data_IF_442824160985
#
_entry.id   IF_442824160985
#
_cell.length_a   1.000
_cell.length_b   1.000
_cell.length_c   1.000
_cell.angle_alpha   90.00
_cell.angle_beta   90.00
_cell.angle_gamma   90.00
#
_symmetry.space_group_name_H-M   'P 1'
#
loop_
_entity.id
_entity.type
_entity.pdbx_description
1 polymer ?
#
# COMPACT_ATOMS: atom_id res chain seq x y z
N UNK A 1 -9.38 -16.18 -1.01
CA UNK A 1 -10.32 -17.09 -1.35
C UNK A 1 -9.93 -18.51 -0.34
N UNK A 2 -10.82 -18.51 0.45
CA UNK A 2 -10.86 -19.92 0.94
C UNK A 2 -11.05 -21.07 0.67
N UNK A 3 -10.66 -23.08 0.67
CA UNK A 3 -11.16 -24.01 0.46
C UNK A 3 -12.86 -24.30 0.33
N UNK A 4 -13.31 -23.37 0.94
CA UNK A 4 -14.94 -23.44 1.09
C UNK A 4 -15.28 -22.42 0.07
N UNK A 5 -14.76 -21.68 -0.94
CA UNK A 5 -15.41 -20.95 -2.08
C UNK A 5 -15.65 -19.51 -1.46
N UNK A 6 -15.39 -18.85 -0.07
CA UNK A 6 -15.45 -17.74 0.26
C UNK A 6 -14.15 -16.66 -0.24
N UNK A 7 -14.52 -15.71 -0.56
CA UNK A 7 -13.91 -14.07 -0.92
C UNK A 7 -13.76 -13.49 0.32
N UNK A 8 -12.57 -12.99 0.26
CA UNK A 8 -12.20 -11.69 1.59
C UNK A 8 -11.32 -10.90 0.48
N UNK A 9 -11.18 -9.39 0.79
CA UNK A 9 -10.45 -8.49 0.35
C UNK A 9 -9.11 -8.86 0.35
N UNK A 10 -8.45 -9.56 0.89
CA UNK A 10 -7.42 -9.40 1.67
C UNK A 10 -6.82 -10.73 2.24
N UNK A 11 -5.49 -11.23 2.11
CA UNK A 11 -5.03 -12.61 3.38
C UNK A 11 -5.02 -11.89 4.61
N UNK A 12 -4.54 -10.81 5.00
CA UNK A 12 -4.77 -10.06 6.65
C UNK A 12 -5.67 -10.06 6.83
N UNK A 13 -7.35 -10.05 6.34
CA UNK A 13 -8.27 -9.41 6.93
C UNK A 13 -9.66 -10.43 6.20
N UNK A 14 -8.85 -12.16 6.27
CA UNK A 14 -10.09 -13.15 6.50
C UNK A 14 -10.71 -13.43 7.96
N UNK A 15 -11.38 -12.25 7.78
CA UNK A 15 -12.41 -12.04 9.30
C UNK A 15 -14.06 -11.85 8.58
N UNK A 16 -15.16 -12.05 9.16
CA UNK A 16 -16.46 -12.39 8.84
C UNK A 16 -16.91 -11.00 8.08
N UNK A 17 -16.54 -10.07 8.93
CA UNK A 17 -16.54 -8.34 8.53
C UNK A 17 -16.54 -8.13 7.09
N UNK A 18 -14.97 -8.90 6.38
CA UNK A 18 -14.53 -8.73 5.26
C UNK A 18 -15.07 -9.75 4.06
N UNK A 19 -15.68 -10.17 4.78
CA UNK A 19 -15.95 -11.29 3.95
C UNK A 19 -16.57 -10.84 2.68
N UNK A 20 -16.51 -10.59 1.10
CA UNK A 20 -17.46 -10.24 0.02
C UNK A 20 -18.30 -10.91 -0.45
N UNK A 21 -18.33 -12.69 0.15
CA UNK A 21 -19.64 -13.78 -0.29
C UNK A 21 -19.05 -14.99 -0.34
N UNK A 22 -19.41 -15.73 -1.45
CA UNK A 22 -18.96 -17.33 -1.75
C UNK A 22 -19.04 -17.31 -3.20
N UNK A 23 -17.92 -17.58 -3.80
CA UNK A 23 -17.83 -18.00 -5.21
C UNK A 23 -18.77 -18.79 -6.19
N UNK A 24 -19.36 -19.41 -5.09
CA UNK A 24 -20.32 -20.81 -5.87
C UNK A 24 -21.71 -19.77 -6.01
N UNK A 25 -22.00 -18.60 -5.32
CA UNK A 25 -23.05 -18.13 -5.60
C UNK A 25 -23.09 -16.30 -5.82
N UNK A 26 -21.95 -15.89 -5.88
CA UNK A 26 -21.57 -14.69 -6.80
C UNK A 26 -20.59 -14.69 -7.65
N UNK A 27 -20.52 -13.99 -8.34
CA UNK A 27 -18.97 -14.00 -9.75
C UNK A 27 -18.46 -12.85 -9.20
N UNK A 28 -17.13 -13.05 -9.34
CA UNK A 28 -16.03 -12.34 -8.90
C UNK A 28 -16.22 -11.00 -9.26
N UNK A 29 -16.95 -10.67 -10.43
CA UNK A 29 -17.04 -9.23 -10.50
C UNK A 29 -17.74 -8.76 -10.00
N UNK A 30 -18.82 -9.11 -9.74
CA UNK A 30 -20.11 -8.59 -8.93
C UNK A 30 -19.37 -8.41 -6.82
N UNK A 31 -18.68 -9.38 -7.07
CA UNK A 31 -17.90 -9.34 -5.45
C UNK A 31 -17.20 -7.74 -5.86
N UNK A 32 -15.95 -7.90 -6.75
CA UNK A 32 -15.26 -6.85 -6.59
C UNK A 32 -15.70 -5.51 -7.04
N UNK A 33 -16.79 -5.37 -8.08
CA UNK A 33 -17.88 -3.58 -7.82
C UNK A 33 -18.42 -3.72 -6.31
N UNK A 34 -19.17 -4.61 -5.38
CA UNK A 34 -19.65 -4.68 -4.59
C UNK A 34 -19.43 -3.44 -3.87
N UNK A 35 -19.81 -2.69 -2.34
CA UNK A 35 -19.96 -1.45 -2.37
C UNK A 35 -19.02 -1.79 -0.73
N UNK A 36 -18.97 -3.23 -0.67
CA UNK A 36 -18.26 -3.38 0.80
C UNK A 36 -16.30 -3.58 0.48
N UNK A 37 -16.14 -3.93 -0.88
CA UNK A 37 -15.05 -3.88 -1.94
C UNK A 37 -14.25 -2.44 -2.03
N UNK A 38 -15.12 -1.38 -2.24
CA UNK A 38 -14.96 -0.42 -2.67
C UNK A 38 -14.71 0.62 -1.59
N UNK A 39 -15.56 0.37 -0.22
CA UNK A 39 -15.58 0.94 1.08
C UNK A 39 -13.93 0.18 1.37
N UNK A 40 -13.51 -1.18 1.34
CA UNK A 40 -12.27 -1.16 1.99
C UNK A 40 -11.18 -0.64 1.04
N UNK A 41 -11.54 -0.72 -0.36
CA UNK A 41 -10.39 0.24 -0.81
C UNK A 41 -9.87 1.89 -0.79
N UNK A 42 -11.41 1.96 -0.24
CA UNK A 42 -11.46 3.72 -0.10
C UNK A 42 -10.68 4.00 1.30
N UNK A 43 -11.03 3.33 2.46
CA UNK A 43 -10.67 3.26 3.71
C UNK A 43 -9.04 3.11 3.86
N UNK A 44 -8.44 2.38 3.08
CA UNK A 44 -7.03 2.12 2.91
C UNK A 44 -6.27 3.84 2.70
N UNK A 45 -6.61 4.65 2.30
CA UNK A 45 -6.22 6.61 1.88
C UNK A 45 -7.15 6.80 2.64
N UNK A 46 -8.66 7.11 2.83
CA UNK A 46 -9.60 7.74 4.23
C UNK A 46 -9.17 7.81 5.72
N UNK A 47 -8.58 6.27 6.07
CA UNK A 47 -8.08 6.41 7.49
C UNK A 47 -6.68 6.63 7.36
N UNK A 48 -6.02 6.49 6.83
CA UNK A 48 -4.34 6.77 6.70
C UNK A 48 -3.92 7.73 7.50
N UNK A 49 -3.17 8.08 8.77
CA UNK A 49 -2.75 8.79 9.58
C UNK A 49 -2.41 10.06 8.65
N UNK A 50 -2.89 11.33 9.54
CA UNK A 50 -3.08 13.18 9.14
C UNK A 50 -1.39 13.37 8.40
N UNK A 51 -0.10 12.93 9.12
CA UNK A 51 1.11 13.35 8.83
C UNK A 51 1.03 12.53 7.78
N UNK A 52 1.02 11.42 7.12
CA UNK A 52 1.37 10.93 5.96
C UNK A 52 0.37 11.58 4.99
N UNK A 53 -0.83 12.60 4.99
CA UNK A 53 -1.05 12.77 3.89
C UNK A 53 -0.11 14.12 3.03
N UNK A 54 0.73 14.35 4.14
CA UNK A 54 1.99 15.44 3.64
C UNK A 54 3.42 14.94 3.80
N UNK A 55 3.42 13.73 4.03
CA UNK A 55 4.60 13.24 3.67
C UNK A 55 5.26 12.71 2.20
N UNK A 56 6.71 13.33 2.31
CA UNK A 56 7.33 13.51 1.07
C UNK A 56 7.29 12.19 0.36
N UNK A 57 7.08 10.67 0.73
CA UNK A 57 7.30 9.59 0.24
C UNK A 57 5.81 9.09 0.51
N UNK A 58 5.01 9.57 0.17
CA UNK A 58 3.19 9.19 0.40
C UNK A 58 3.30 9.18 -0.82
N UNK A 59 3.91 9.01 -2.15
CA UNK A 59 3.69 8.12 -3.31
C UNK A 59 4.12 7.24 -3.84
N UNK A 60 4.76 6.91 -2.57
CA UNK A 60 5.60 5.01 -2.63
C UNK A 60 4.82 4.37 -1.63
N UNK A 61 4.80 5.25 -0.59
CA UNK A 61 4.04 4.31 0.52
C UNK A 61 3.12 4.34 0.99
N UNK A 62 2.09 5.54 0.76
CA UNK A 62 0.63 5.85 0.90
C UNK A 62 0.21 5.31 2.54
N UNK A 63 1.02 5.57 3.14
CA UNK A 63 0.60 5.09 4.58
C UNK A 63 1.07 3.43 5.43
N UNK A 64 1.40 2.83 4.12
CA UNK A 64 1.74 1.31 3.92
C UNK A 64 0.37 0.50 4.27
N UNK A 65 0.75 -0.58 4.25
CA UNK A 65 -0.34 -1.65 4.42
C UNK A 65 -1.41 -1.14 5.81
N UNK A 66 -2.85 -0.99 5.77
CA UNK A 66 -3.36 -1.12 6.84
C UNK A 66 -3.51 -1.94 8.09
N UNK A 67 -2.91 -3.16 7.79
CA UNK A 67 -2.61 -4.13 8.78
C UNK A 67 -1.62 -3.80 9.44
N UNK A 68 -0.42 -3.15 9.11
CA UNK A 68 0.42 -2.89 10.05
C UNK A 68 0.27 -1.45 10.49
N UNK A 69 -0.55 -0.71 10.77
CA UNK A 69 -1.51 0.65 10.87
C UNK A 69 -1.39 0.50 12.52
N UNK A 70 -0.65 0.02 13.57
CA UNK A 70 -1.24 -0.24 15.26
C UNK A 70 -0.48 0.67 16.10
N UNK A 71 -0.02 1.51 15.38
CA UNK A 71 0.84 2.24 16.44
C UNK A 71 0.17 3.75 16.75
N UNK A 72 -0.05 4.52 17.51
CA UNK A 72 -0.16 5.81 17.98
C UNK A 72 -0.27 6.75 16.76
N UNK A 73 -0.70 7.50 16.18
CA UNK A 73 -0.03 8.74 14.70
C UNK A 73 -0.50 9.82 15.95
N UNK A 74 0.14 11.61 15.21
CA UNK A 74 0.11 12.05 15.70
C UNK A 74 -0.92 13.13 16.48
N UNK A 75 -2.24 12.74 16.22
CA UNK A 75 -3.37 12.78 16.09
C UNK A 75 -3.97 12.12 17.40
N UNK A 76 -3.04 10.77 17.96
CA UNK A 76 -3.34 9.91 19.13
C UNK A 76 -4.43 9.10 18.63
N UNK A 77 -4.85 8.89 17.06
CA UNK A 77 -4.98 7.72 16.71
C UNK A 77 -4.59 6.68 16.38
N UNK A 78 -4.76 5.47 16.59
CA UNK A 78 -4.07 4.17 16.13
C UNK A 78 -4.39 3.45 15.07
N UNK A 79 -3.32 4.18 13.70
CA UNK A 79 -3.77 4.26 12.53
C UNK A 79 -2.22 4.60 11.66
N UNK A 80 -0.88 4.69 12.78
CA UNK A 80 -0.10 5.01 11.96
C UNK A 80 0.81 3.54 11.72
N UNK A 81 1.60 3.65 10.56
CA UNK A 81 2.81 2.30 10.37
C UNK A 81 3.47 1.93 11.09
N UNK A 82 3.87 1.12 11.66
CA UNK A 82 4.83 0.49 12.28
C UNK A 82 6.11 0.42 11.21
N UNK A 83 6.27 0.34 10.14
CA UNK A 83 7.22 0.26 9.57
C UNK A 83 8.06 1.95 8.67
N UNK A 84 6.90 2.94 9.45
CA UNK A 84 7.33 4.13 8.65
C UNK A 84 8.89 4.54 9.22
N UNK A 85 9.20 4.65 10.12
CA UNK A 85 10.67 4.60 10.13
C UNK A 85 11.32 4.27 9.38
N UNK A 86 11.57 2.68 9.32
CA UNK A 86 12.48 1.96 8.35
C UNK A 86 11.97 2.79 7.07
N UNK A 87 10.79 2.73 6.50
CA UNK A 87 10.33 3.55 5.34
C UNK A 87 11.06 4.70 4.93
N UNK A 88 11.01 5.49 5.81
CA UNK A 88 11.76 7.04 5.91
C UNK A 88 13.47 6.53 5.25
N UNK A 89 14.13 5.62 6.36
CA UNK A 89 15.39 5.28 6.41
C UNK A 89 15.74 5.30 4.95
N UNK A 90 14.76 3.98 4.60
CA UNK A 90 15.19 3.40 3.26
C UNK A 90 14.78 4.06 1.71
N UNK A 91 13.64 4.84 1.94
CA UNK A 91 13.63 5.82 0.61
C UNK A 91 14.46 7.28 0.73
N UNK A 92 14.95 7.66 2.12
CA UNK A 92 16.00 8.96 1.99
C UNK A 92 17.21 8.24 1.60
N UNK A 93 17.78 7.09 1.77
CA UNK A 93 18.76 6.54 1.05
C UNK A 93 19.17 6.01 -0.17
N UNK A 94 17.78 5.72 -0.87
CA UNK A 94 17.85 5.49 -2.24
C UNK A 94 17.19 6.52 -3.11
N UNK A 95 16.91 7.32 -2.66
CA UNK A 95 16.34 8.42 -3.44
C UNK A 95 16.96 9.05 -4.48
N UNK A 96 18.54 9.15 -4.45
CA UNK A 96 19.28 9.75 -5.26
C UNK A 96 19.25 8.91 -6.51
N UNK A 97 19.61 7.23 -5.85
CA UNK A 97 19.93 6.46 -6.91
C UNK A 97 18.48 6.11 -7.55
N UNK A 98 17.42 6.26 -7.20
CA UNK A 98 16.08 6.22 -7.80
C UNK A 98 15.74 6.97 -8.53
N UNK A 99 15.77 8.16 -8.37
CA UNK A 99 15.55 9.48 -9.13
C UNK A 99 16.48 9.00 -10.79
N UNK A 100 17.93 8.89 -10.29
CA UNK A 100 18.67 8.95 -11.49
C UNK A 100 18.41 7.71 -12.53
N UNK A 101 18.11 6.66 -12.17
CA UNK A 101 17.54 5.31 -12.92
C UNK A 101 16.13 5.72 -13.32
N UNK A 102 15.18 6.54 -12.94
CA UNK A 102 14.48 7.50 -13.57
C UNK A 102 14.41 7.89 -14.69
N UNK A 103 15.90 8.91 -14.43
CA UNK A 103 16.14 10.01 -15.22
C UNK A 103 16.21 8.94 -16.98
N UNK A 104 17.45 7.66 -16.65
CA UNK A 104 17.92 7.02 -17.35
C UNK A 104 16.84 6.82 -18.31
N UNK A 105 15.44 5.75 -17.80
CA UNK A 105 14.66 5.18 -17.96
C UNK A 105 13.87 6.04 -19.05
N UNK A 106 13.59 7.36 -18.59
CA UNK A 106 12.44 8.65 -19.50
C UNK A 106 13.43 9.02 -21.01
N UNK A 107 15.11 8.83 -20.75
CA UNK A 107 15.65 8.75 -21.78
C UNK A 107 15.53 7.57 -22.53
N UNK A 108 15.31 5.92 -22.28
CA UNK A 108 15.39 5.45 -23.34
C UNK A 108 17.08 4.76 -22.82
N UNK A 109 18.03 4.80 -21.85
CA UNK A 109 18.77 4.51 -21.69
C UNK A 109 18.60 3.34 -20.08
N UNK A 110 19.20 2.39 -20.36
CA UNK A 110 19.08 1.36 -19.28
C UNK A 110 19.56 2.20 -17.80
N UNK A 111 18.36 1.54 -16.79
CA UNK A 111 18.87 2.21 -15.23
C UNK A 111 19.88 1.66 -14.80
N UNK A 112 20.84 0.03 -15.36
CA UNK A 112 21.75 -0.42 -14.88
C UNK A 112 22.78 0.56 -15.08
N UNK A 113 22.71 1.68 -16.21
CA UNK A 113 23.95 2.37 -16.26
C UNK A 113 24.65 3.37 -15.38
N UNK A 114 22.95 3.61 -14.12
CA UNK A 114 23.74 3.59 -12.73
C UNK A 114 25.13 3.57 -12.15
N UNK A 115 25.42 2.36 -12.32
CA UNK A 115 26.74 2.11 -12.20
C UNK A 115 27.82 2.50 -12.07
N UNK A 116 27.81 3.39 -13.49
CA UNK A 116 28.95 4.26 -13.92
C UNK A 116 29.01 5.74 -13.24
N UNK A 117 27.95 6.28 -12.89
CA UNK A 117 27.56 7.22 -12.60
C UNK A 117 27.94 7.48 -10.66
N UNK A 118 27.45 7.05 -10.18
CA UNK A 118 27.30 6.28 -8.47
C UNK A 118 28.97 5.52 -8.04
N UNK A 119 29.87 5.35 -9.11
CA UNK A 119 31.42 5.10 -8.48
C UNK A 119 31.94 5.28 -7.43
#
# INVERSE_FOLDING_TARGET
MEMNGDVYNCDHFVYPQFKLGNIHQKTLRQMNHGEQNLQFGSDKQRLMAQECHFCQWKFACYGGCPKHRFLPSVSGAINHNYLCAGYQAFFSHTATAMNAMRTLYEKGISPAEIKSIFV
#
